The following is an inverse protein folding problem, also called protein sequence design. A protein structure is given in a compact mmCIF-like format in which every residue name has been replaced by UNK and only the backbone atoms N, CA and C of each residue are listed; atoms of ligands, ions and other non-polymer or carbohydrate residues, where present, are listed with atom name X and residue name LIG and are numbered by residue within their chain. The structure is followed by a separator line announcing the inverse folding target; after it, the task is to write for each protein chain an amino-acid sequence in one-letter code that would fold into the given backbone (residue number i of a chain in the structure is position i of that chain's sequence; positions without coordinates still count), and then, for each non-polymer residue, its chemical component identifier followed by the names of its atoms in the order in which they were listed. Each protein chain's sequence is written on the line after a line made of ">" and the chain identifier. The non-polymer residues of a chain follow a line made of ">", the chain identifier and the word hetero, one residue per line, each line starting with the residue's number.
data_IF_729493752623
#
_entry.id   IF_729493752623
#
_cell.length_a   1.000
_cell.length_b   1.000
_cell.length_c   1.000
_cell.angle_alpha   90.00
_cell.angle_beta   90.00
_cell.angle_gamma   90.00
#
_symmetry.space_group_name_H-M   'P 1'
#
loop_
_entity.id
_entity.type
_entity.pdbx_description
1 polymer ?
#
# COMPACT_ATOMS: atom_id res chain seq x y z
N UNK A 1 3.27 7.28 18.78
CA UNK A 1 2.57 7.86 17.61
C UNK A 1 2.62 6.38 16.32
N UNK A 2 1.23 6.21 16.17
CA UNK A 2 0.94 5.48 15.23
C UNK A 2 1.45 6.29 14.05
N UNK A 3 2.22 5.55 13.08
CA UNK A 3 2.33 6.49 11.82
C UNK A 3 0.79 6.31 10.89
N UNK A 4 -0.10 6.88 10.74
CA UNK A 4 -1.32 6.68 10.04
C UNK A 4 -0.66 7.14 8.60
N UNK A 5 0.06 6.05 7.91
CA UNK A 5 0.71 6.22 6.45
C UNK A 5 -0.99 6.62 6.10
N UNK A 6 -0.91 7.92 5.52
CA UNK A 6 -2.35 8.79 4.50
C UNK A 6 -2.17 7.48 3.20
N UNK A 7 -2.69 6.29 2.93
CA UNK A 7 -2.84 5.41 1.89
C UNK A 7 -3.97 6.71 1.08
N UNK A 8 -3.83 6.45 -0.12
CA UNK A 8 -4.77 6.94 -0.88
C UNK A 8 -5.35 6.44 -1.84
N UNK A 9 -6.10 6.24 -2.80
CA UNK A 9 -6.49 5.55 -3.50
C UNK A 9 -5.67 5.65 -4.88
N UNK A 10 -5.27 4.39 -5.55
CA UNK A 10 -4.69 4.33 -6.56
C UNK A 10 -2.64 4.20 -6.10
N UNK A 11 -2.81 4.36 -4.81
CA UNK A 11 -1.35 4.00 -4.22
C UNK A 11 -1.00 2.74 -4.30
N UNK A 12 0.08 2.89 -4.78
CA UNK A 12 1.17 1.04 -4.86
C UNK A 12 1.61 1.28 -3.66
N UNK A 13 1.28 -0.04 -2.89
CA UNK A 13 1.77 -0.25 -1.42
C UNK A 13 2.32 -1.64 -1.57
N UNK A 14 3.16 -1.98 -0.41
CA UNK A 14 3.51 -3.15 -0.33
C UNK A 14 3.02 -4.29 1.21
N UNK A 15 2.53 -5.23 0.69
CA UNK A 15 2.13 -5.80 1.87
C UNK A 15 3.12 -6.50 2.62
N UNK A 16 3.46 -6.54 3.98
CA UNK A 16 4.88 -6.33 4.47
C UNK A 16 4.66 -8.35 4.76
N UNK A 17 3.70 -8.76 5.21
CA UNK A 17 3.85 -10.25 5.45
C UNK A 17 4.68 -10.75 3.95
N UNK A 18 4.04 -10.63 2.91
CA UNK A 18 4.60 -10.91 1.61
C UNK A 18 5.57 -10.56 1.03
N UNK A 19 5.43 -9.07 1.16
CA UNK A 19 6.15 -8.30 0.37
C UNK A 19 5.61 -8.20 -1.07
N UNK A 20 4.50 -8.38 -1.31
CA UNK A 20 3.85 -8.53 -2.87
C UNK A 20 3.71 -6.81 -2.70
N UNK A 21 3.40 -6.47 -3.85
CA UNK A 21 3.09 -4.97 -4.34
C UNK A 21 1.94 -5.23 -5.15
N UNK A 22 0.64 -4.16 -4.54
CA UNK A 22 -0.49 -4.07 -4.99
C UNK A 22 -1.44 -2.34 -5.25
N UNK A 23 -2.20 -1.99 -5.55
CA UNK A 23 -2.89 -0.95 -5.80
C UNK A 23 -3.68 -0.86 -4.29
N UNK A 24 -3.87 0.20 -4.13
CA UNK A 24 -5.17 0.77 -2.91
C UNK A 24 -6.18 1.04 -4.02
N UNK A 25 -7.61 0.40 -4.23
CA UNK A 25 -8.64 0.33 -4.71
C UNK A 25 -10.00 1.66 -4.06
N UNK A 26 -9.53 1.41 -2.35
CA UNK A 26 -10.62 1.84 -1.37
C UNK A 26 -9.40 1.98 -0.36
N UNK A 27 -10.44 3.64 0.28
CA UNK A 27 -9.51 3.81 1.49
C UNK A 27 -10.60 3.92 2.60
N UNK A 28 -10.37 3.13 3.74
CA UNK A 28 -11.93 3.48 4.86
C UNK A 28 -11.11 4.48 5.91
N UNK A 29 -12.19 5.36 6.54
CA UNK A 29 -11.70 6.36 8.01
C UNK A 29 -11.72 5.28 8.88
N UNK A 30 -11.71 3.93 8.95
CA UNK A 30 -11.83 2.99 10.21
C UNK A 30 -10.39 2.06 10.28
N UNK A 31 -9.18 2.16 9.14
CA UNK A 31 -8.20 2.01 9.72
C UNK A 31 -7.78 0.22 8.57
N UNK A 32 -8.88 0.87 7.71
CA UNK A 32 -8.38 -0.60 6.66
C UNK A 32 -8.75 0.29 4.99
N UNK A 33 -7.98 -0.66 4.03
CA UNK A 33 -7.95 0.07 2.69
C UNK A 33 -8.38 -1.56 1.87
N UNK A 34 -9.39 -1.14 1.05
CA UNK A 34 -9.40 -2.36 -0.10
C UNK A 34 -8.29 -2.10 -1.00
N UNK A 35 -7.01 -3.35 -0.90
CA UNK A 35 -6.33 -3.55 -2.18
C UNK A 35 -6.99 -4.38 -3.42
N UNK A 36 -6.15 -3.98 -4.81
CA UNK A 36 -6.46 -4.70 -5.91
C UNK A 36 -5.16 -5.11 -6.06
N UNK A 37 -4.76 -6.68 -6.30
CA UNK A 37 -3.68 -7.15 -7.32
C UNK A 37 -4.13 -7.36 -8.58
N UNK A 38 -2.89 -7.57 -9.08
CA UNK A 38 -2.67 -7.65 -10.29
C UNK A 38 -3.40 -8.55 -11.53
N UNK A 39 -3.16 -9.87 -10.38
CA UNK A 39 -3.68 -11.19 -10.90
C UNK A 39 -5.46 -11.19 -11.19
N UNK A 40 -5.75 -10.11 -10.62
CA UNK A 40 -7.45 -10.16 -10.14
C UNK A 40 -7.66 -9.87 -8.55
N UNK A 41 -8.77 -9.37 -8.28
CA UNK A 41 -9.20 -9.70 -7.25
C UNK A 41 -9.00 -8.42 -6.37
N UNK A 42 -9.98 -8.53 -5.20
CA UNK A 42 -9.87 -7.11 -3.90
C UNK A 42 -9.95 -7.55 -2.76
N UNK A 43 -9.12 -7.19 -1.62
CA UNK A 43 -9.29 -7.84 -0.71
C UNK A 43 -9.48 -6.46 0.65
N UNK A 44 -9.82 -6.85 1.91
CA UNK A 44 -9.72 -6.47 2.78
C UNK A 44 -8.37 -6.23 3.62
N UNK A 45 -7.52 -5.06 3.69
CA UNK A 45 -6.53 -4.98 4.76
C UNK A 45 -6.29 -4.18 5.67
N UNK A 46 -5.97 -4.29 6.82
CA UNK A 46 -5.21 -3.21 7.81
C UNK A 46 -4.29 -2.40 7.29
N UNK A 47 -4.34 -1.01 7.31
CA UNK A 47 -3.30 -0.20 7.10
C UNK A 47 -2.22 -0.75 7.79
N UNK A 48 -2.04 -0.77 8.68
CA UNK A 48 -1.23 -1.13 9.70
C UNK A 48 0.06 -2.54 9.18
N UNK A 49 -0.79 -2.93 8.10
CA UNK A 49 -0.59 -4.36 7.18
C UNK A 49 0.34 -3.72 5.77
N UNK A 50 0.32 -2.85 5.60
CA UNK A 50 0.35 -2.10 4.08
C UNK A 50 2.01 -1.04 4.44
N UNK A 51 2.33 -0.83 3.59
CA UNK A 51 3.78 0.05 3.37
C UNK A 51 3.85 0.51 2.52
N UNK A 52 3.89 1.85 2.10
CA UNK A 52 3.80 2.70 0.63
C UNK A 52 5.06 2.26 0.19
N UNK A 53 4.79 1.59 -0.72
CA UNK A 53 6.60 1.15 -1.74
C UNK A 53 6.96 2.89 -1.58
N UNK A 54 7.97 2.68 -1.22
CA UNK A 54 9.09 3.95 -1.47
C UNK A 54 8.98 3.99 -2.44
N UNK A 55 9.69 5.49 -3.42
CA UNK A 55 9.97 5.93 -4.54
C UNK A 55 11.49 5.28 -4.56
N UNK A 56 11.37 4.13 -5.19
CA UNK A 56 13.53 3.95 -5.72
C UNK A 56 13.92 5.37 -6.12
N UNK A 57 14.39 5.57 -4.53
CA UNK A 57 15.50 7.08 -5.06
C UNK A 57 16.74 6.31 -6.18
N UNK A 58 16.61 6.53 -7.05
CA UNK A 58 17.35 6.09 -7.91
C UNK A 58 18.43 7.66 -7.92
N UNK A 59 19.33 7.24 -6.91
CA UNK A 59 19.99 8.26 -7.12
C UNK A 59 20.94 7.96 -7.69
N UNK A 60 20.82 8.00 -9.12
CA UNK A 60 21.88 7.78 -10.02
C UNK A 60 23.07 9.47 -9.57
N UNK A 61 23.93 8.38 -8.76
CA UNK A 61 25.46 8.97 -8.99
C UNK A 61 25.85 9.73 -10.47
N UNK A 62 25.66 10.92 -10.65
CA UNK A 62 26.37 11.29 -11.87
C UNK A 62 28.07 11.33 -11.51
#
# INVERSE_FOLDING_TARGET
>A
MIKNNALNIGDRVRIKSTGQEVTVDQVSAYGFSVIRFSSGGTYRFLNSKLEKSSPVRHMYNA
#
